data_IF_529669999917
#
_entry.id   IF_529669999917
#
_cell.length_a   1.000
_cell.length_b   1.000
_cell.length_c   1.000
_cell.angle_alpha   90.00
_cell.angle_beta   90.00
_cell.angle_gamma   90.00
#
_symmetry.space_group_name_H-M   'P 1'
#
loop_
_entity.id
_entity.type
_entity.pdbx_description
1 polymer ?
#
# COMPACT_ATOMS: atom_id res chain seq x y z
N UNK A 1 -0.05 6.07 6.97
CA UNK A 1 -1.19 4.57 6.12
C UNK A 1 -2.08 4.91 7.15
N UNK A 2 -3.06 4.57 6.80
CA UNK A 2 -5.00 4.40 7.04
C UNK A 2 -4.91 3.21 7.14
N UNK A 3 -5.52 2.22 8.51
CA UNK A 3 -5.96 1.33 8.70
C UNK A 3 -7.23 0.67 8.14
N UNK A 4 -7.90 1.56 8.35
CA UNK A 4 -9.27 1.81 7.59
C UNK A 4 -9.57 0.82 6.59
N UNK A 5 -8.30 1.25 5.32
CA UNK A 5 -8.38 0.85 4.21
C UNK A 5 -8.09 -0.51 3.72
N UNK A 6 -7.69 -1.26 5.14
CA UNK A 6 -7.42 -2.82 4.83
C UNK A 6 -8.56 -3.20 5.95
N UNK A 7 -9.38 -3.22 6.43
CA UNK A 7 -10.99 -3.79 7.05
C UNK A 7 -11.14 -4.88 6.01
N UNK A 8 -11.61 -5.72 5.55
CA UNK A 8 -11.87 -6.93 5.26
C UNK A 8 -10.80 -7.32 4.05
N UNK A 9 -9.70 -6.82 3.95
CA UNK A 9 -8.74 -7.13 3.40
C UNK A 9 -7.94 -8.66 2.82
N UNK A 10 -7.93 -8.93 4.83
CA UNK A 10 -7.00 -10.10 4.87
C UNK A 10 -7.94 -11.16 5.57
N UNK A 11 -7.54 -12.25 4.73
CA UNK A 11 -8.23 -13.68 5.24
C UNK A 11 -8.26 -14.12 6.45
N UNK A 12 -6.83 -14.09 7.56
CA UNK A 12 -6.79 -14.26 8.58
C UNK A 12 -7.32 -13.69 9.63
N UNK A 13 -8.06 -12.06 9.46
CA UNK A 13 -8.62 -11.60 10.27
C UNK A 13 -10.44 -11.44 10.07
N UNK A 14 -10.55 -12.47 8.56
CA UNK A 14 -11.96 -11.94 8.31
C UNK A 14 -13.51 -12.41 9.21
N UNK A 15 -12.84 -13.46 9.95
CA UNK A 15 -13.63 -13.84 10.49
C UNK A 15 -13.89 -13.21 12.22
N UNK A 16 -13.54 -12.12 12.70
CA UNK A 16 -13.61 -11.05 13.65
C UNK A 16 -14.43 -9.59 13.18
N UNK A 17 -15.31 -9.22 14.10
CA UNK A 17 -15.83 -7.92 13.83
C UNK A 17 -14.95 -7.03 13.12
N UNK A 18 -15.43 -6.04 12.72
CA UNK A 18 -14.99 -4.79 11.76
C UNK A 18 -13.88 -4.16 13.00
N UNK A 19 -14.62 -3.69 13.87
CA UNK A 19 -14.22 -3.17 15.13
C UNK A 19 -12.34 -4.29 15.90
N UNK A 20 -12.57 -4.81 15.86
CA UNK A 20 -11.94 -6.15 16.67
C UNK A 20 -10.69 -6.08 15.34
N UNK A 21 -11.04 -5.71 13.86
CA UNK A 21 -10.45 -6.06 12.68
C UNK A 21 -9.40 -4.88 12.78
N UNK A 22 -10.26 -3.63 12.77
CA UNK A 22 -9.45 -2.34 13.05
C UNK A 22 -8.63 -2.11 14.16
N UNK A 23 -8.28 -2.84 15.72
CA UNK A 23 -8.06 -2.96 16.66
C UNK A 23 -6.47 -3.54 16.43
N UNK A 24 -6.63 -4.61 15.52
CA UNK A 24 -5.81 -5.62 15.37
C UNK A 24 -4.68 -4.66 14.01
N UNK A 25 -5.29 -4.23 13.18
CA UNK A 25 -5.09 -3.94 12.25
C UNK A 25 -4.32 -2.68 12.58
N UNK A 26 -4.50 -1.90 13.45
CA UNK A 26 -3.95 -0.74 14.44
C UNK A 26 -2.62 -0.92 15.23
N UNK A 27 -2.83 -2.41 15.56
CA UNK A 27 -1.73 -3.00 16.71
C UNK A 27 -0.36 -3.84 15.45
N UNK A 28 -0.93 -4.15 14.43
CA UNK A 28 -0.42 -4.28 13.41
C UNK A 28 0.52 -3.45 12.96
N UNK A 29 0.06 -2.21 12.80
CA UNK A 29 0.48 -0.87 11.51
C UNK A 29 1.51 -0.48 13.66
N UNK A 30 1.76 -0.43 14.47
CA UNK A 30 2.17 -0.11 15.23
C UNK A 30 3.73 -0.84 15.39
N UNK A 31 3.12 -2.44 15.34
CA UNK A 31 4.35 -3.44 15.30
C UNK A 31 5.28 -3.24 14.31
N UNK A 32 4.20 -3.33 13.04
CA UNK A 32 5.61 -2.62 11.62
C UNK A 32 6.78 -1.59 11.80
N UNK A 33 5.95 -0.80 12.63
CA UNK A 33 6.62 1.04 12.75
C UNK A 33 7.85 0.57 13.73
N UNK A 34 7.31 0.15 14.85
CA UNK A 34 8.24 0.06 16.42
C UNK A 34 8.85 -0.69 16.23
N UNK A 35 8.68 -2.10 16.51
CA UNK A 35 9.44 -3.93 16.11
C UNK A 35 10.40 -3.89 14.65
N UNK A 36 9.27 -3.99 14.09
CA UNK A 36 10.09 -4.37 12.48
C UNK A 36 10.90 -3.23 11.65
N UNK A 37 10.49 -2.02 12.67
CA UNK A 37 11.22 -0.91 11.76
C UNK A 37 11.33 -0.85 10.53
N UNK A 38 10.05 -0.93 9.90
CA UNK A 38 9.56 -1.21 8.45
C UNK A 38 9.36 0.62 7.82
N UNK A 39 9.42 1.43 8.95
CA UNK A 39 9.31 2.87 8.13
C UNK A 39 9.81 3.05 7.51
N UNK A 40 11.06 2.73 7.39
CA UNK A 40 11.98 3.30 6.16
C UNK A 40 11.49 2.97 4.75
N UNK A 41 10.66 1.27 4.87
CA UNK A 41 10.33 0.83 3.37
C UNK A 41 9.12 1.37 3.11
N UNK A 42 7.98 1.86 4.08
CA UNK A 42 7.11 2.24 3.96
C UNK A 42 7.24 3.75 2.65
N UNK A 43 8.17 4.62 3.26
CA UNK A 43 8.70 5.57 2.52
C UNK A 43 9.74 4.96 1.36
N UNK A 44 10.29 4.66 1.00
CA UNK A 44 10.99 3.76 -0.32
C UNK A 44 9.95 3.10 -0.97
N UNK A 45 8.85 2.39 -0.65
CA UNK A 45 7.47 2.40 -1.53
C UNK A 45 6.87 3.40 -1.97
N UNK A 46 6.51 4.77 -1.10
CA UNK A 46 5.87 6.01 -1.87
C UNK A 46 7.33 6.17 -2.70
N UNK A 47 8.27 6.30 -2.99
CA UNK A 47 9.36 6.41 -3.85
C UNK A 47 9.03 5.89 -5.25
N UNK A 48 9.26 4.35 -4.75
CA UNK A 48 9.07 3.69 -6.26
C UNK A 48 7.98 3.45 -6.86
N UNK A 49 6.36 4.26 -5.93
CA UNK A 49 5.07 4.43 -6.76
C UNK A 49 5.03 5.67 -7.29
N UNK A 50 6.01 6.60 -7.29
CA UNK A 50 6.12 7.69 -7.30
C UNK A 50 6.70 7.65 -8.49
N UNK A 51 7.40 7.20 -8.79
CA UNK A 51 8.33 6.88 -9.44
C UNK A 51 7.68 5.67 -10.89
N UNK A 52 7.31 4.92 -10.58
CA UNK A 52 6.25 4.15 -11.44
C UNK A 52 4.83 5.01 -11.78
N UNK A 53 4.37 5.51 -11.18
CA UNK A 53 3.17 6.53 -12.25
C UNK A 53 4.22 7.76 -12.89
N UNK A 54 5.34 7.95 -12.41
CA UNK A 54 6.13 9.09 -13.34
C UNK A 54 6.56 8.63 -14.77
N UNK A 55 7.21 7.58 -14.90
CA UNK A 55 7.26 6.68 -15.81
C UNK A 55 6.19 6.44 -17.47
N UNK A 56 5.00 6.60 -16.69
CA UNK A 56 4.09 6.19 -17.65
C UNK A 56 3.52 8.40 -18.36
N UNK A 57 3.60 8.80 -18.47
CA UNK A 57 3.56 10.40 -18.38
C UNK A 57 4.62 10.60 -19.59
N UNK A 58 6.05 10.23 -18.71
CA UNK A 58 7.43 10.42 -19.28
C UNK A 58 7.26 9.08 -20.88
N UNK A 59 6.97 8.20 -20.54
CA UNK A 59 7.38 7.22 -22.04
C UNK A 59 6.20 7.48 -22.70
N UNK A 60 5.02 8.25 -22.66
CA UNK A 60 4.08 9.18 -23.51
C UNK A 60 4.52 9.89 -24.10
N UNK A 61 5.27 11.01 -23.47
CA UNK A 61 5.59 12.12 -24.25
C UNK A 61 6.92 11.46 -25.10
N UNK A 62 7.60 10.73 -24.99
CA UNK A 62 8.58 10.34 -26.27
C UNK A 62 8.31 9.46 -27.01
N UNK A 63 7.10 8.80 -26.86
CA UNK A 63 6.19 7.88 -28.12
C UNK A 63 5.38 8.94 -28.58
N UNK A 64 4.48 9.64 -28.42
CA UNK A 64 3.64 10.55 -28.73
C UNK A 64 3.48 11.92 -28.69
N UNK A 65 4.89 12.49 -28.17
CA UNK A 65 5.21 13.65 -28.57
C UNK A 65 4.14 14.56 -27.33
N UNK A 66 3.96 15.85 -28.07
CA UNK A 66 3.09 17.10 -27.31
C UNK A 66 1.56 16.52 -27.47
N UNK A 67 1.01 15.74 -27.70
CA UNK A 67 -0.38 15.21 -28.17
C UNK A 67 -0.68 15.34 -26.64
N UNK A 68 -1.95 16.14 -26.49
CA UNK A 68 -2.36 16.51 -25.25
C UNK A 68 -3.32 15.66 -24.81
N UNK A 69 -3.88 14.77 -25.58
CA UNK A 69 -4.97 13.92 -25.20
C UNK A 69 -4.41 12.21 -24.27
N UNK A 70 -3.00 12.20 -25.68
CA UNK A 70 -1.96 10.72 -25.03
C UNK A 70 -1.96 10.81 -23.31
N UNK A 71 -0.75 12.33 -23.54
CA UNK A 71 -0.08 12.64 -22.39
C UNK A 71 -1.68 12.95 -20.98
N UNK A 72 -2.63 13.69 -21.31
CA UNK A 72 -3.47 13.59 -20.02
C UNK A 72 -4.09 12.27 -19.88
N UNK A 73 -4.05 11.19 -20.87
CA UNK A 73 -4.55 9.99 -20.43
C UNK A 73 -3.05 8.70 -19.89
N UNK A 74 -1.88 9.54 -20.02
CA UNK A 74 -1.02 8.89 -19.84
C UNK A 74 -0.89 9.17 -17.85
N UNK A 75 -1.02 10.47 -17.75
CA UNK A 75 -1.13 11.04 -16.52
C UNK A 75 -1.90 10.49 -15.72
N UNK A 76 -3.34 10.51 -16.03
CA UNK A 76 -4.38 9.58 -15.18
C UNK A 76 -3.98 7.99 -14.92
N UNK A 77 -3.82 7.46 -16.08
CA UNK A 77 -3.03 6.10 -15.77
C UNK A 77 -1.89 6.14 -15.00
N UNK A 78 -0.87 6.87 -14.74
CA UNK A 78 0.05 7.02 -14.07
C UNK A 78 -0.17 7.18 -12.58
N UNK A 79 -1.96 8.34 -12.51
CA UNK A 79 -1.85 8.54 -10.93
C UNK A 79 -2.64 6.87 -10.16
N UNK A 80 -3.08 6.60 -11.16
CA UNK A 80 -4.32 4.90 -11.06
C UNK A 80 -3.12 3.92 -10.69
N UNK A 81 -2.01 3.92 -11.05
CA UNK A 81 -0.90 2.78 -11.16
C UNK A 81 -0.59 3.19 -10.07
N UNK A 82 0.44 4.21 -9.57
CA UNK A 82 0.84 4.75 -8.45
C UNK A 82 0.52 4.50 -7.21
N UNK A 83 -0.66 5.01 -6.72
CA UNK A 83 -2.12 4.68 -5.80
C UNK A 83 -1.93 3.20 -5.53
N UNK A 84 -2.32 2.18 -6.63
CA UNK A 84 -2.68 0.71 -6.54
C UNK A 84 -1.21 0.24 -6.23
N UNK A 85 -0.05 0.47 -6.43
CA UNK A 85 1.24 0.14 -6.30
C UNK A 85 1.47 0.22 -4.95
N UNK A 86 1.02 1.74 -4.71
CA UNK A 86 1.50 2.02 -3.16
C UNK A 86 0.44 1.49 -2.37
N UNK A 87 -0.92 1.36 -2.28
CA UNK A 87 -1.49 0.14 -1.60
C UNK A 87 -1.21 -0.82 -1.29
N UNK A 88 -0.89 -1.47 -2.24
CA UNK A 88 -1.03 -3.23 -2.45
C UNK A 88 0.67 -3.32 -1.61
N UNK A 89 1.59 -2.60 -1.79
CA UNK A 89 3.00 -2.36 -0.89
C UNK A 89 2.30 -2.44 0.54
N UNK A 90 2.47 -1.00 0.96
CA UNK A 90 1.82 -1.23 1.70
C UNK A 90 0.58 -2.46 2.64
N UNK A 91 -0.39 -2.98 1.92
CA UNK A 91 -0.58 -3.74 2.43
C UNK A 91 -0.02 -5.20 3.12
N UNK A 92 1.13 -5.19 2.11
CA UNK A 92 2.69 -6.02 2.55
C UNK A 92 3.27 -6.09 3.57
N UNK A 93 3.49 -4.36 4.06
CA UNK A 93 3.79 -4.45 5.49
C UNK A 93 3.13 -4.13 6.53
N UNK A 94 1.56 -4.16 6.24
CA UNK A 94 0.54 -3.97 7.43
C UNK A 94 0.20 -5.90 7.67
N UNK A 95 0.92 -6.82 6.61
CA UNK A 95 0.77 -8.31 6.43
C UNK A 95 1.23 -8.82 7.36
N UNK A 96 2.66 -8.16 7.56
CA UNK A 96 4.16 -8.88 8.43
C UNK A 96 3.90 -8.31 9.98
N UNK A 97 3.56 -7.21 10.10
CA UNK A 97 3.01 -6.73 11.11
C UNK A 97 1.84 -7.65 11.45
N UNK A 98 0.99 -7.79 11.19
CA UNK A 98 -0.38 -8.70 11.54
C UNK A 98 -0.41 -10.29 11.96
N UNK A 99 0.70 -10.46 11.17
CA UNK A 99 1.12 -12.00 11.35
C UNK A 99 2.16 -12.01 12.79
N UNK A 100 3.35 -11.17 13.26
CA UNK A 100 3.56 -10.97 14.22
C UNK A 100 2.78 -10.91 15.37
N UNK A 101 2.13 -10.11 15.32
CA UNK A 101 0.71 -9.53 16.68
C UNK A 101 -0.09 -10.91 16.38
N UNK A 102 -0.43 -12.06 15.32
CA UNK A 102 -1.21 -13.20 15.60
C UNK A 102 -0.58 -14.27 16.49
N UNK A 103 0.63 -14.13 15.66
CA UNK A 103 1.68 -14.74 16.22
C UNK A 103 1.87 -14.68 17.82
N UNK A 104 2.24 -13.82 18.62
CA UNK A 104 1.99 -12.99 19.63
C UNK A 104 1.11 -13.70 20.74
N UNK A 105 -0.04 -13.53 20.08
CA UNK A 105 -1.76 -13.84 20.86
C UNK A 105 -1.82 -15.05 20.30
N UNK A 106 -0.91 -16.47 20.10
CA UNK A 106 -1.36 -17.20 19.95
C UNK A 106 -2.51 -18.06 18.91
N UNK A 107 -2.94 -16.81 18.10
CA UNK A 107 -4.06 -16.73 17.35
C UNK A 107 -3.25 -17.08 15.81
N UNK A 108 -3.50 -18.59 15.31
CA UNK A 108 -3.47 -19.13 13.29
C UNK A 108 -4.71 -18.87 12.63
#
# INVERSE_FOLDING_TARGET
>A
MNTKYYVNHFDEIAAFSEEEQLSLLEQARICTFTELKLGANSALYLVLALLAGFLLPVTSMTLFGSSVLYNAVAVGLGTVVSLLLYKTLNATLIHRGLTRVLAQKGMH
#
